data_IF_255437345371
#
_entry.id   IF_255437345371
#
_cell.length_a   1.000
_cell.length_b   1.000
_cell.length_c   1.000
_cell.angle_alpha   90.00
_cell.angle_beta   90.00
_cell.angle_gamma   90.00
#
_symmetry.space_group_name_H-M   'P 1'
#
loop_
_entity.id
_entity.type
_entity.pdbx_description
1 polymer ?
#
# COMPACT_ATOMS: atom_id res chain seq x y z
N UNK A 1 0.39 23.04 -13.94
CA UNK A 1 -0.59 23.15 -13.10
C UNK A 1 -0.57 23.58 -11.71
N UNK A 2 -1.79 24.61 -11.32
CA UNK A 2 -1.04 24.81 -9.96
C UNK A 2 -0.97 23.37 -8.96
N UNK A 3 -0.02 23.34 -7.60
CA UNK A 3 -0.22 23.00 -6.31
C UNK A 3 -1.02 22.94 -5.65
N UNK A 4 -2.20 22.20 -5.62
CA UNK A 4 -3.66 22.39 -4.73
C UNK A 4 -3.25 22.47 -3.01
N UNK A 5 -1.82 22.26 -2.72
CA UNK A 5 -1.85 22.66 -1.28
C UNK A 5 -1.04 24.10 -1.12
N UNK A 6 -0.23 24.49 -2.28
CA UNK A 6 0.63 25.41 -2.05
C UNK A 6 0.85 25.94 -3.05
N UNK A 7 -0.29 26.40 -3.97
CA UNK A 7 -0.52 27.12 -4.69
C UNK A 7 0.43 27.12 -5.78
N UNK A 8 1.01 27.09 -5.88
CA UNK A 8 2.84 27.46 -6.63
C UNK A 8 2.55 26.41 -7.97
N UNK A 9 3.21 27.03 -9.03
CA UNK A 9 2.95 26.21 -10.44
C UNK A 9 3.91 24.84 -10.77
N UNK A 10 3.70 23.95 -10.69
CA UNK A 10 3.97 22.68 -11.03
C UNK A 10 4.32 21.92 -12.20
N UNK A 11 5.67 21.67 -13.07
CA UNK A 11 6.23 21.14 -13.93
C UNK A 11 5.25 20.14 -14.41
N UNK A 12 4.23 19.64 -15.49
CA UNK A 12 3.72 18.20 -15.91
C UNK A 12 4.83 17.25 -15.81
N UNK A 13 4.28 16.26 -14.99
CA UNK A 13 5.26 14.67 -15.09
C UNK A 13 5.75 14.77 -13.56
N UNK A 14 5.62 15.57 -12.97
CA UNK A 14 6.75 15.53 -11.67
C UNK A 14 5.70 14.30 -11.00
N UNK A 15 6.22 13.83 -9.96
CA UNK A 15 5.48 13.08 -9.21
C UNK A 15 5.47 13.59 -7.58
N UNK A 16 6.13 14.66 -7.35
CA UNK A 16 5.68 15.58 -5.93
C UNK A 16 5.81 16.96 -6.27
N UNK A 17 5.55 17.60 -5.38
CA UNK A 17 5.67 19.39 -5.80
C UNK A 17 7.05 19.55 -5.02
N UNK A 18 7.81 20.15 -6.00
CA UNK A 18 9.09 20.64 -5.55
C UNK A 18 9.34 22.05 -4.55
N UNK A 19 8.19 22.32 -4.25
CA UNK A 19 7.81 23.66 -3.64
C UNK A 19 7.57 23.10 -2.23
N UNK A 20 5.94 22.30 -2.03
CA UNK A 20 6.11 21.64 -0.53
C UNK A 20 6.28 20.46 -0.29
N UNK A 21 6.54 19.66 -1.24
CA UNK A 21 6.21 17.92 -1.26
C UNK A 21 4.92 17.14 -1.78
N UNK A 22 4.12 18.16 -2.04
CA UNK A 22 2.67 17.30 -2.19
C UNK A 22 2.59 16.04 -3.31
N UNK A 23 2.54 14.92 -2.83
CA UNK A 23 2.30 14.02 -3.80
C UNK A 23 1.10 14.54 -4.92
N UNK A 24 1.37 14.51 -6.24
CA UNK A 24 0.92 15.36 -7.43
C UNK A 24 0.10 13.79 -8.41
N UNK A 25 0.44 12.50 -7.82
CA UNK A 25 0.29 11.21 -8.83
C UNK A 25 -0.97 10.78 -8.25
N UNK A 26 -1.61 11.16 -7.93
CA UNK A 26 -2.97 10.79 -6.93
C UNK A 26 -4.54 11.33 -7.77
N UNK A 27 -3.98 12.59 -8.41
CA UNK A 27 -5.14 13.50 -9.08
C UNK A 27 -5.24 13.75 -10.59
N UNK A 28 -4.40 12.28 -11.30
CA UNK A 28 -4.59 11.65 -12.49
C UNK A 28 -5.52 11.14 -12.17
N UNK A 29 -7.04 10.97 -12.67
CA UNK A 29 -8.15 10.38 -12.66
C UNK A 29 -7.84 9.36 -13.34
N UNK A 30 -7.97 8.32 -12.57
CA UNK A 30 -7.75 6.61 -12.73
C UNK A 30 -8.71 6.49 -14.19
N UNK A 31 -8.58 6.42 -15.44
CA UNK A 31 -9.14 5.93 -16.27
C UNK A 31 -9.73 5.03 -16.22
N UNK A 32 -11.02 4.96 -15.76
CA UNK A 32 -12.28 4.19 -15.49
C UNK A 32 -12.05 3.11 -16.57
N UNK A 33 -10.85 1.97 -16.84
CA UNK A 33 -11.19 0.87 -17.72
C UNK A 33 -12.68 0.06 -17.45
N UNK A 34 -13.79 0.98 -18.06
CA UNK A 34 -15.10 0.27 -18.36
C UNK A 34 -15.15 -0.90 -19.16
N UNK A 35 -14.61 -1.69 -18.17
CA UNK A 35 -15.11 -3.45 -18.44
C UNK A 35 -14.53 -4.24 -17.55
N UNK A 36 -15.03 -4.61 -16.36
CA UNK A 36 -14.50 -5.51 -16.08
C UNK A 36 -14.68 -6.76 -16.40
N UNK A 37 -13.95 -7.88 -17.16
CA UNK A 37 -13.86 -8.72 -17.87
C UNK A 37 -14.24 -9.96 -16.18
N UNK A 38 -15.54 -10.41 -16.36
CA UNK A 38 -16.12 -11.22 -15.82
C UNK A 38 -15.02 -12.05 -15.78
N UNK A 39 -13.64 -12.44 -15.00
CA UNK A 39 -13.06 -13.76 -14.86
C UNK A 39 -13.58 -14.30 -14.16
N UNK A 40 -14.22 -15.36 -14.53
CA UNK A 40 -15.07 -16.86 -14.04
C UNK A 40 -14.24 -17.71 -13.51
N UNK A 41 -13.33 -17.38 -12.44
CA UNK A 41 -12.82 -18.23 -11.68
C UNK A 41 -13.86 -19.91 -11.62
N UNK A 42 -13.30 -21.39 -12.72
CA UNK A 42 -13.70 -21.85 -12.86
C UNK A 42 -12.65 -22.94 -11.31
N UNK A 43 -13.28 -23.54 -10.61
CA UNK A 43 -12.14 -24.58 -9.80
C UNK A 43 -11.90 -25.86 -10.40
N UNK A 44 -10.86 -25.95 -10.69
CA UNK A 44 -10.28 -26.85 -11.97
C UNK A 44 -9.53 -27.73 -10.00
N UNK A 45 -10.02 -28.84 -9.30
CA UNK A 45 -8.98 -29.32 -8.83
C UNK A 45 -7.69 -29.84 -9.34
N UNK A 46 -6.36 -29.47 -8.60
CA UNK A 46 -5.57 -30.17 -8.87
C UNK A 46 -4.76 -29.35 -7.49
N UNK A 47 -4.99 -30.60 -6.59
CA UNK A 47 -4.43 -30.54 -5.67
C UNK A 47 -3.20 -31.40 -5.90
N UNK A 48 -1.83 -30.81 -6.08
CA UNK A 48 -0.69 -31.74 -6.47
C UNK A 48 0.21 -30.75 -5.73
N UNK A 49 0.58 -31.07 -4.53
CA UNK A 49 2.26 -30.87 -4.02
C UNK A 49 2.90 -29.63 -4.04
N UNK A 50 2.69 -27.90 -4.03
CA UNK A 50 3.93 -27.26 -3.42
C UNK A 50 4.49 -27.26 -2.42
N UNK A 51 5.68 -28.57 -2.20
CA UNK A 51 6.40 -28.14 -1.34
C UNK A 51 7.34 -26.97 -1.41
N UNK A 52 6.86 -26.15 -0.07
CA UNK A 52 7.40 -25.26 0.40
C UNK A 52 8.59 -24.75 0.73
N UNK A 53 9.50 -25.29 -0.39
CA UNK A 53 11.06 -24.80 -0.18
C UNK A 53 11.16 -23.29 -0.88
N UNK A 54 10.80 -22.57 -0.34
CA UNK A 54 11.23 -20.58 -0.90
C UNK A 54 12.74 -20.27 -0.39
N UNK A 55 13.54 -21.00 -0.85
CA UNK A 55 14.62 -19.96 -0.22
C UNK A 55 14.62 -18.19 -1.06
N UNK A 56 14.31 -17.64 0.17
CA UNK A 56 14.16 -15.94 -0.65
C UNK A 56 15.55 -15.65 -1.33
N UNK A 57 16.26 -16.10 -2.27
CA UNK A 57 17.08 -15.40 -2.81
C UNK A 57 16.70 -13.60 -2.87
N UNK A 58 17.02 -13.09 -2.29
CA UNK A 58 17.39 -11.97 -2.50
C UNK A 58 18.09 -11.28 -3.55
N UNK A 59 17.60 -10.18 -4.11
CA UNK A 59 18.42 -9.60 -5.42
C UNK A 59 19.45 -8.87 -4.56
N UNK A 60 20.57 -9.64 -4.71
CA UNK A 60 21.87 -8.52 -4.49
C UNK A 60 21.94 -7.52 -5.31
N UNK A 61 21.61 -6.39 -4.36
CA UNK A 61 21.95 -5.25 -4.94
C UNK A 61 23.36 -4.75 -5.25
N UNK A 62 23.68 -5.29 -6.00
CA UNK A 62 25.25 -4.54 -6.72
C UNK A 62 25.24 -3.40 -6.43
N UNK A 63 25.93 -2.66 -4.92
CA UNK A 63 26.70 -1.36 -5.06
C UNK A 63 27.63 -1.34 -6.34
N UNK A 64 27.67 -0.47 -7.31
CA UNK A 64 29.10 -0.05 -7.67
C UNK A 64 30.16 0.11 -6.65
N UNK A 65 31.26 -0.52 -6.92
CA UNK A 65 32.37 0.03 -6.41
C UNK A 65 32.57 1.36 -6.58
N UNK A 66 33.21 1.94 -5.59
CA UNK A 66 33.79 3.10 -6.43
C UNK A 66 35.27 3.09 -7.04
N UNK A 67 35.16 3.35 -8.50
CA UNK A 67 36.22 3.34 -9.22
C UNK A 67 37.76 4.25 -8.53
N UNK A 68 38.80 3.91 -8.11
CA UNK A 68 39.70 5.00 -8.24
C UNK A 68 40.31 5.46 -10.05
N UNK A 69 39.66 6.24 -10.18
CA UNK A 69 39.76 6.88 -11.13
C UNK A 69 40.41 8.25 -11.03
N UNK A 70 41.44 8.57 -11.29
CA UNK A 70 42.38 9.97 -12.12
C UNK A 70 41.80 11.11 -11.36
N UNK A 71 42.44 11.99 -10.99
CA UNK A 71 42.01 13.42 -10.34
C UNK A 71 42.22 14.05 -12.34
N UNK A 72 40.67 14.53 -12.60
CA UNK A 72 40.45 15.76 -13.78
C UNK A 72 41.88 16.55 -13.71
N UNK A 73 42.05 16.81 -15.04
CA UNK A 73 43.24 18.16 -15.38
C UNK A 73 42.19 19.22 -14.66
N UNK A 74 43.42 20.01 -13.72
CA UNK A 74 42.81 21.17 -13.37
C UNK A 74 42.42 22.35 -14.41
N UNK A 75 41.32 22.51 -14.90
CA UNK A 75 40.87 23.39 -16.19
C UNK A 75 40.80 25.11 -14.97
N UNK A 76 41.95 25.62 -15.64
CA UNK A 76 42.46 26.69 -15.19
C UNK A 76 41.37 27.28 -15.79
N UNK A 77 40.49 28.23 -15.43
CA UNK A 77 39.28 29.14 -15.68
C UNK A 77 39.90 30.36 -15.19
N UNK A 78 39.56 31.82 -15.77
CA UNK A 78 39.82 32.68 -15.62
C UNK A 78 39.53 33.25 -14.38
N UNK A 79 39.92 34.33 -13.40
CA UNK A 79 39.14 35.04 -12.57
C UNK A 79 38.30 35.83 -12.68
N UNK A 80 36.78 35.02 -12.81
CA UNK A 80 35.55 36.03 -12.96
C UNK A 80 35.66 36.31 -10.97
N UNK A 81 35.05 37.18 -11.31
CA UNK A 81 35.12 38.29 -9.80
C UNK A 81 34.00 38.24 -9.54
N UNK A 82 34.38 37.49 -8.25
CA UNK A 82 33.76 37.65 -7.08
C UNK A 82 33.16 38.27 -6.70
N UNK A 83 31.29 38.87 -7.36
CA UNK A 83 30.77 39.45 -6.60
C UNK A 83 30.29 38.75 -5.39
N UNK A 84 30.50 39.37 -4.34
CA UNK A 84 30.11 38.80 -3.19
C UNK A 84 28.57 38.92 -2.93
N UNK A 85 27.73 38.07 -3.45
CA UNK A 85 26.49 37.71 -2.68
C UNK A 85 26.35 37.43 -1.67
N UNK A 86 26.64 37.81 -0.47
CA UNK A 86 26.21 36.98 0.74
C UNK A 86 25.45 36.49 0.59
N UNK A 87 25.18 35.25 0.41
CA UNK A 87 23.86 34.43 0.80
C UNK A 87 24.15 33.98 2.53
N UNK A 88 23.15 33.86 3.03
CA UNK A 88 23.20 33.53 4.01
C UNK A 88 23.15 32.40 4.64
N UNK A 89 24.04 31.62 5.01
CA UNK A 89 23.83 30.31 5.48
C UNK A 89 22.28 29.87 5.29
N UNK A 90 21.82 28.61 4.67
CA UNK A 90 20.65 27.88 4.48
C UNK A 90 20.30 28.09 6.01
N UNK A 91 19.40 28.15 6.43
CA UNK A 91 18.66 28.48 7.57
C UNK A 91 17.67 26.77 7.61
N UNK A 92 18.54 26.16 7.99
CA UNK A 92 17.87 24.70 8.50
C UNK A 92 16.82 25.05 9.44
N UNK A 93 15.41 24.77 8.75
CA UNK A 93 14.37 25.18 10.02
C UNK A 93 14.82 23.90 10.39
N UNK A 94 15.23 23.72 11.56
CA UNK A 94 15.21 22.75 12.53
C UNK A 94 13.45 22.80 12.75
N UNK A 95 12.62 22.00 12.44
CA UNK A 95 11.45 21.32 11.90
C UNK A 95 11.66 21.19 13.64
N UNK A 96 10.02 21.28 13.75
CA UNK A 96 9.33 21.26 15.20
C UNK A 96 10.16 20.22 16.24
N UNK A 97 10.63 21.17 16.84
CA UNK A 97 12.07 19.94 17.90
C UNK A 97 10.85 18.77 18.53
N UNK A 98 10.94 17.73 17.62
CA UNK A 98 10.25 16.81 17.50
C UNK A 98 10.58 15.72 19.22
N UNK A 99 10.07 16.54 20.19
CA UNK A 99 10.38 16.07 21.54
C UNK A 99 10.50 14.56 21.34
N UNK A 100 11.84 13.99 21.66
CA UNK A 100 12.01 12.99 21.48
C UNK A 100 11.02 11.92 22.42
N UNK A 101 10.14 11.88 21.77
CA UNK A 101 9.41 10.73 22.55
C UNK A 101 9.88 9.17 22.56
N UNK A 102 10.68 9.43 23.69
CA UNK A 102 11.41 7.64 23.74
C UNK A 102 10.27 6.48 23.54
N UNK A 103 10.61 5.94 22.73
CA UNK A 103 9.84 4.87 22.20
C UNK A 103 9.73 3.47 23.46
N UNK A 104 9.31 2.34 23.23
CA UNK A 104 9.56 1.29 24.04
C UNK A 104 10.76 0.52 24.44
N UNK A 105 10.67 0.18 25.73
CA UNK A 105 11.94 -0.90 26.32
C UNK A 105 11.87 -1.98 25.48
N UNK A 106 12.98 -2.49 25.00
CA UNK A 106 12.60 -4.08 24.70
C UNK A 106 13.10 -4.98 26.07
N UNK A 107 12.02 -6.09 26.37
CA UNK A 107 11.68 -7.19 27.45
C UNK A 107 12.84 -8.06 27.19
N UNK A 108 13.63 -8.07 26.40
CA UNK A 108 14.79 -8.73 26.17
C UNK A 108 16.28 -8.57 26.80
N UNK A 109 16.56 -7.22 26.33
CA UNK A 109 17.67 -6.56 27.06
C UNK A 109 17.56 -5.02 27.21
N UNK A 110 16.69 -4.53 27.65
CA UNK A 110 15.89 -3.11 27.89
C UNK A 110 16.29 -2.12 27.24
N UNK A 111 16.91 -2.24 25.67
CA UNK A 111 17.16 -0.97 25.12
C UNK A 111 16.31 -0.33 24.86
N UNK A 112 16.16 1.01 24.42
CA UNK A 112 15.16 1.70 24.10
C UNK A 112 15.30 1.80 23.20
N UNK A 113 14.01 1.56 22.16
CA UNK A 113 14.00 1.67 20.90
C UNK A 113 13.52 2.81 20.14
N UNK A 114 13.41 3.26 19.27
CA UNK A 114 12.68 4.05 18.41
C UNK A 114 10.89 4.25 17.99
N UNK A 115 10.39 4.56 18.58
CA UNK A 115 8.78 4.26 18.74
C UNK A 115 7.98 3.84 17.28
N UNK A 116 8.60 3.75 16.02
CA UNK A 116 8.51 3.15 14.92
C UNK A 116 8.94 1.60 14.61
N UNK A 117 9.96 1.41 15.48
CA UNK A 117 10.48 -0.26 15.43
C UNK A 117 9.64 -1.15 15.79
N UNK A 118 9.64 -2.13 14.78
CA UNK A 118 9.11 -3.32 15.14
C UNK A 118 9.83 -4.35 16.03
N UNK A 119 11.25 -4.02 15.83
CA UNK A 119 12.29 -5.25 16.63
C UNK A 119 13.35 -3.91 17.11
N UNK A 120 13.66 -5.02 18.25
CA UNK A 120 14.92 -4.31 18.87
C UNK A 120 16.38 -4.25 17.92
N UNK A 121 16.63 -3.18 17.95
CA UNK A 121 17.90 -2.80 17.01
C UNK A 121 19.06 -3.30 17.41
N UNK A 122 19.20 -3.52 19.08
CA UNK A 122 20.43 -4.38 19.57
C UNK A 122 19.86 -6.07 19.46
N UNK A 123 19.19 -6.61 19.64
CA UNK A 123 18.77 -8.28 20.19
C UNK A 123 17.78 -8.68 19.29
N UNK A 124 17.07 -7.73 18.20
CA UNK A 124 16.49 -8.29 17.15
C UNK A 124 15.16 -8.82 18.08
N UNK A 125 14.70 -8.99 18.80
CA UNK A 125 13.66 -9.43 19.62
C UNK A 125 12.08 -8.65 19.10
N UNK A 126 11.39 -9.27 19.24
CA UNK A 126 9.69 -8.09 18.70
C UNK A 126 9.31 -7.45 19.73
N UNK A 127 9.36 -6.21 19.28
CA UNK A 127 8.90 -5.27 20.44
C UNK A 127 7.31 -5.13 20.11
N UNK A 128 6.92 -5.95 20.69
CA UNK A 128 5.27 -6.79 20.41
C UNK A 128 4.29 -6.11 19.58
N UNK A 129 3.17 -6.78 19.41
CA UNK A 129 2.21 -6.16 18.28
C UNK A 129 1.24 -5.40 19.06
N UNK A 130 1.10 -3.83 18.97
CA UNK A 130 0.08 -3.09 20.13
C UNK A 130 0.69 -1.80 20.55
N UNK A 131 2.02 -1.62 20.18
CA UNK A 131 2.78 -0.55 20.75
C UNK A 131 2.80 0.76 19.32
N UNK A 132 2.31 0.50 18.18
CA UNK A 132 1.63 1.88 17.08
C UNK A 132 0.25 2.16 18.02
N UNK A 133 0.46 2.57 18.87
CA UNK A 133 -0.52 3.25 20.17
C UNK A 133 0.21 4.93 20.78
N UNK A 134 -0.45 5.84 20.62
CA UNK A 134 -2.23 5.98 20.84
C UNK A 134 -2.61 5.48 19.41
N UNK A 135 -3.74 4.83 19.48
CA UNK A 135 -4.36 4.53 18.55
C UNK A 135 -4.31 6.08 17.46
N UNK A 136 -3.78 6.12 16.37
CA UNK A 136 -4.04 6.86 15.24
C UNK A 136 -5.28 7.44 15.61
N UNK A 137 -6.04 8.24 16.01
CA UNK A 137 -7.52 8.65 16.55
C UNK A 137 -8.27 8.13 14.99
N UNK A 138 -8.93 7.04 15.06
CA UNK A 138 -9.68 6.29 13.67
C UNK A 138 -10.97 7.08 14.11
N UNK A 139 -11.41 8.29 13.10
CA UNK A 139 -12.82 8.59 13.30
C UNK A 139 -13.41 7.14 12.96
N UNK A 140 -14.64 7.02 14.19
CA UNK A 140 -15.90 6.20 14.18
C UNK A 140 -15.69 5.86 12.73
N UNK A 141 -16.06 4.12 12.44
CA UNK A 141 -15.99 4.03 11.18
C UNK A 141 -17.32 4.57 10.66
N UNK A 142 -17.59 5.18 9.35
CA UNK A 142 -19.10 6.09 9.42
C UNK A 142 -19.94 5.21 9.23
N UNK A 143 -21.20 5.08 10.47
CA UNK A 143 -22.17 4.56 10.18
C UNK A 143 -22.30 3.98 8.94
N UNK A 144 -22.33 2.62 8.92
CA UNK A 144 -22.79 1.94 8.29
C UNK A 144 -24.25 1.44 7.77
N UNK A 145 -25.00 2.44 7.08
CA UNK A 145 -26.63 2.43 6.57
C UNK A 145 -27.15 0.66 6.46
N UNK A 146 -28.20 0.90 7.42
CA UNK A 146 -28.18 -0.90 6.98
C UNK A 146 -28.76 -0.86 5.60
N UNK A 147 -28.34 -2.05 4.77
CA UNK A 147 -28.33 -2.12 3.44
C UNK A 147 -29.77 -2.86 3.01
N UNK A 148 -29.76 -2.35 1.85
CA UNK A 148 -31.02 -2.78 1.47
C UNK A 148 -31.51 -4.11 1.92
N UNK A 149 -32.64 -4.93 2.84
CA UNK A 149 -33.04 -5.82 3.07
C UNK A 149 -33.08 -6.49 1.70
N UNK A 150 -32.15 -7.55 1.40
CA UNK A 150 -32.29 -8.83 0.29
C UNK A 150 -33.53 -9.50 0.35
N UNK A 151 -34.97 -8.88 -0.90
CA UNK A 151 -36.12 -9.53 -0.76
C UNK A 151 -36.02 -11.29 -0.83
N UNK A 152 -36.26 -11.95 -0.07
CA UNK A 152 -35.59 -13.09 -0.05
C UNK A 152 -36.57 -14.02 -1.70
N UNK A 153 -35.60 -14.22 -2.54
CA UNK A 153 -35.96 -15.10 -3.57
C UNK A 153 -36.47 -16.64 -3.64
N UNK A 154 -36.39 -16.79 -2.10
CA UNK A 154 -37.03 -18.03 -1.96
C UNK A 154 -38.12 -19.11 -2.62
N UNK A 155 -39.09 -18.47 -2.48
CA UNK A 155 -40.03 -19.21 -3.22
C UNK A 155 -40.10 -19.10 -4.85
N UNK A 156 -39.27 -18.38 -5.98
CA UNK A 156 -38.92 -18.69 -7.07
C UNK A 156 -38.22 -20.14 -7.16
N UNK A 157 -37.16 -19.77 -6.26
CA UNK A 157 -36.09 -21.57 -6.37
C UNK A 157 -37.04 -22.59 -5.78
N UNK A 158 -37.93 -22.39 -4.90
CA UNK A 158 -38.65 -23.45 -4.60
C UNK A 158 -39.78 -24.10 -5.59
N UNK A 159 -39.70 -23.15 -6.84
CA UNK A 159 -41.26 -22.78 -7.55
C UNK A 159 -40.55 -23.92 -8.69
N UNK A 160 -39.37 -23.53 -8.96
CA UNK A 160 -38.27 -24.52 -10.42
C UNK A 160 -37.82 -25.50 -10.15
N UNK A 161 -37.68 -25.79 -8.45
CA UNK A 161 -37.18 -27.26 -8.55
C UNK A 161 -38.45 -27.90 -8.22
N UNK A 162 -39.66 -27.53 -7.68
CA UNK A 162 -40.76 -28.27 -7.55
C UNK A 162 -41.41 -28.49 -8.88
N UNK A 163 -41.74 -27.84 -9.58
CA UNK A 163 -42.47 -28.38 -10.79
C UNK A 163 -41.77 -29.43 -11.57
N UNK A 164 -40.73 -29.56 -12.36
CA UNK A 164 -40.13 -30.36 -12.40
C UNK A 164 -40.27 -32.03 -12.08
N UNK A 165 -39.93 -32.12 -10.60
CA UNK A 165 -40.09 -33.67 -9.56
C UNK A 165 -41.87 -33.74 -9.58
N UNK A 166 -42.19 -32.95 -9.48
CA UNK A 166 -44.09 -33.09 -9.94
C UNK A 166 -44.28 -33.60 -11.37
N UNK A 167 -43.65 -33.35 -12.43
CA UNK A 167 -43.68 -33.44 -13.94
C UNK A 167 -43.48 -34.94 -14.37
N UNK A 168 -42.16 -34.99 -13.72
CA UNK A 168 -41.43 -36.33 -13.60
C UNK A 168 -42.56 -37.83 -12.61
N UNK A 169 -43.12 -37.38 -11.29
CA UNK A 169 -43.66 -37.83 -10.65
C UNK A 169 -45.00 -38.52 -11.23
N UNK A 170 -45.88 -37.66 -11.57
CA UNK A 170 -46.74 -37.82 -12.72
C UNK A 170 -46.90 -38.46 -13.96
N UNK A 171 -45.52 -38.70 -14.52
CA UNK A 171 -44.82 -39.53 -15.44
C UNK A 171 -44.92 -40.61 -15.37
N UNK A 172 -44.52 -41.00 -13.80
CA UNK A 172 -43.78 -42.16 -13.73
C UNK A 172 -45.13 -43.35 -13.02
N UNK A 173 -45.82 -42.29 -12.37
CA UNK A 173 -47.46 -42.99 -11.71
C UNK A 173 -47.82 -43.61 -12.95
N UNK A 174 -48.24 -42.38 -14.38
CA UNK A 174 -48.84 -43.06 -14.93
C UNK A 174 -48.33 -44.50 -16.01
N UNK A 175 -46.97 -44.12 -16.19
CA UNK A 175 -46.24 -45.61 -16.07
C UNK A 175 -46.79 -46.66 -15.75
N UNK A 176 -46.78 -46.31 -14.43
CA UNK A 176 -47.34 -47.95 -13.26
C UNK A 176 -48.20 -48.83 -13.21
N UNK A 177 -49.74 -47.42 -13.95
CA UNK A 177 -51.07 -47.95 -14.47
C UNK A 177 -51.44 -48.39 -15.36
N UNK A 178 -50.04 -48.03 -16.41
CA UNK A 178 -51.02 -48.63 -18.16
C UNK A 178 -50.28 -50.11 -17.79
#
# INVERSE_FOLDING_TARGET
MNCPECGRPVLAGVKLCPSCGYPLLLDKPAVVEQQPHKVTHKPAEQQENISYTGQMQHPQQQRPMPQPGYPPPRQMYPPQQQQMQRQPPPQVMRGPEQARVLGPHCPSCRHVNPPHRKRCEICGTELWPGAAFPPRWMPDPPTVMPGPKRKSNWWKTALLIGLPLVAMGTVWALAYFL
#
